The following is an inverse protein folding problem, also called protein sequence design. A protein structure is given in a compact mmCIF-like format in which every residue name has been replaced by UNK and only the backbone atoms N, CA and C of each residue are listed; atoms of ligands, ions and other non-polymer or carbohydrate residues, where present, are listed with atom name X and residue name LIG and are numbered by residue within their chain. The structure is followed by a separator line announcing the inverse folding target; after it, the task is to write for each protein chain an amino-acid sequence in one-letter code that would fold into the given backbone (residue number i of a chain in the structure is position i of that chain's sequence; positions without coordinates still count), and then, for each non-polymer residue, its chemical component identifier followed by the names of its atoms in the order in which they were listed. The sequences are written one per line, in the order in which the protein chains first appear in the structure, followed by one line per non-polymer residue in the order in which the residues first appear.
data_IF_306814980718
#
_entry.id   IF_306814980718
#
_cell.length_a   1.000
_cell.length_b   1.000
_cell.length_c   1.000
_cell.angle_alpha   90.00
_cell.angle_beta   90.00
_cell.angle_gamma   90.00
#
_symmetry.space_group_name_H-M   'P 1'
#
loop_
_entity.id
_entity.type
_entity.pdbx_description
1 polymer ?
#
# COMPACT_ATOMS: atom_id res chain seq x y z
N UNK A 1 5.49 -12.46 9.93
CA UNK A 1 5.63 -12.47 8.75
C UNK A 1 3.95 -11.18 8.59
N UNK A 2 4.36 -10.41 7.93
CA UNK A 2 3.57 -9.42 7.29
C UNK A 2 2.97 -9.35 6.54
N UNK A 3 1.35 -9.34 6.69
CA UNK A 3 0.45 -9.19 5.40
C UNK A 3 -0.10 -7.83 5.46
N UNK A 4 0.38 -7.41 3.94
CA UNK A 4 -0.18 -6.10 3.59
C UNK A 4 -1.21 -6.14 1.75
N UNK A 5 -2.36 -5.34 2.54
CA UNK A 5 -3.21 -5.53 1.97
C UNK A 5 -3.18 -4.26 0.89
N UNK A 6 -3.11 -4.77 -0.74
CA UNK A 6 -3.34 -3.63 -1.29
C UNK A 6 -3.95 -2.12 -1.59
N UNK A 7 -3.79 -1.04 -2.08
CA UNK A 7 -4.31 0.09 -2.16
C UNK A 7 -5.34 -0.03 -3.01
N UNK A 8 -5.42 -0.79 -4.25
CA UNK A 8 -6.14 -1.43 -5.38
C UNK A 8 -5.45 -2.66 -5.69
N UNK A 9 -6.05 -2.80 -6.82
CA UNK A 9 -5.87 -4.17 -7.50
C UNK A 9 -5.37 -4.23 -8.60
N UNK A 10 -5.46 -2.93 -9.79
CA UNK A 10 -4.86 -2.63 -10.74
C UNK A 10 -3.97 -2.23 -10.90
N UNK A 11 -3.02 -2.47 -11.97
CA UNK A 11 -1.77 -1.82 -12.26
C UNK A 11 -1.04 -1.54 -13.49
N UNK A 12 -0.37 -1.17 -13.84
CA UNK A 12 0.68 -1.49 -15.16
C UNK A 12 2.12 -1.89 -15.18
N UNK A 13 1.98 -3.03 -16.12
CA UNK A 13 2.69 -4.06 -16.09
C UNK A 13 4.25 -3.29 -16.07
N UNK A 14 4.18 -2.70 -17.24
CA UNK A 14 5.46 -2.01 -17.68
C UNK A 14 6.00 -0.80 -16.83
N UNK A 15 5.12 -0.18 -16.07
CA UNK A 15 5.47 0.97 -14.69
C UNK A 15 5.51 -0.37 -13.91
N UNK A 16 5.32 -0.95 -13.44
CA UNK A 16 5.21 -2.30 -12.26
C UNK A 16 7.14 -2.73 -12.88
N UNK A 17 7.46 -3.19 -13.84
CA UNK A 17 8.97 -3.30 -14.30
C UNK A 17 9.95 -1.83 -14.11
N UNK A 18 9.92 -1.38 -14.75
CA UNK A 18 10.54 0.36 -13.95
C UNK A 18 10.76 0.35 -12.65
N UNK A 19 9.59 0.75 -11.73
CA UNK A 19 9.68 0.64 -10.57
C UNK A 19 10.94 -0.52 -9.69
N UNK A 20 10.80 -2.03 -10.33
CA UNK A 20 11.28 -3.10 -9.88
C UNK A 20 12.49 -2.68 -10.06
N UNK A 21 12.86 -2.52 -11.34
CA UNK A 21 14.74 -1.96 -12.31
C UNK A 21 14.94 -0.67 -10.61
N UNK A 22 14.23 -0.28 -10.85
CA UNK A 22 14.55 1.44 -9.38
C UNK A 22 14.69 0.72 -8.16
N UNK A 23 13.92 -0.27 -7.45
CA UNK A 23 13.92 -0.87 -6.24
C UNK A 23 15.07 -1.81 -6.18
N UNK A 24 15.79 -2.12 -7.26
CA UNK A 24 17.08 -3.33 -6.74
C UNK A 24 18.24 -2.13 -6.63
N UNK A 25 18.15 -1.06 -7.10
CA UNK A 25 19.10 0.07 -6.38
C UNK A 25 19.00 0.56 -5.17
N UNK A 26 17.83 0.70 -4.97
CA UNK A 26 17.24 1.94 -3.85
C UNK A 26 16.81 1.43 -2.86
N UNK A 27 16.26 -0.13 -2.72
CA UNK A 27 16.05 -1.42 -1.79
C UNK A 27 14.17 -1.20 -1.79
N UNK A 28 14.14 -2.02 -0.38
CA UNK A 28 13.08 -1.72 0.34
C UNK A 28 12.02 -0.51 0.60
N UNK A 29 10.79 -0.32 0.18
CA UNK A 29 10.32 1.01 -0.14
C UNK A 29 9.67 1.12 1.72
N UNK A 30 9.91 2.49 2.07
CA UNK A 30 8.58 2.76 2.91
C UNK A 30 7.69 3.19 2.20
N UNK A 31 6.40 2.61 3.49
CA UNK A 31 4.81 2.63 2.63
C UNK A 31 3.76 3.35 4.04
N UNK A 32 2.72 4.11 3.51
CA UNK A 32 1.80 4.74 4.89
C UNK A 32 0.83 3.42 4.75
N UNK A 33 0.53 2.49 6.06
CA UNK A 33 -0.87 1.53 5.80
C UNK A 33 -0.76 2.08 7.67
N UNK A 34 -2.69 0.90 7.70
CA UNK A 34 -3.23 1.29 8.35
C UNK A 34 -3.53 -0.14 9.23
N UNK A 35 -3.41 -0.29 10.46
CA UNK A 35 -3.40 -1.72 10.94
C UNK A 35 -5.13 -2.12 10.87
N UNK A 36 -5.28 -3.13 10.56
CA UNK A 36 -6.60 -3.34 10.24
C UNK A 36 -6.69 -4.89 11.13
N UNK A 37 -7.09 -4.78 12.80
CA UNK A 37 -7.18 -5.61 13.51
C UNK A 37 -8.41 -6.82 13.26
N UNK A 38 -9.23 -6.18 12.65
CA UNK A 38 -10.37 -7.29 11.98
C UNK A 38 -10.04 -8.30 10.70
N UNK A 39 -8.86 -7.77 9.80
CA UNK A 39 -8.39 -8.45 8.68
C UNK A 39 -7.02 -9.48 9.48
N UNK A 40 -6.46 -8.85 10.30
CA UNK A 40 -5.21 -9.58 10.79
C UNK A 40 -3.99 -8.98 10.02
N UNK A 41 -3.89 -7.82 9.27
CA UNK A 41 -3.17 -7.38 8.33
C UNK A 41 -3.17 -5.53 8.55
N UNK A 42 -2.31 -5.54 7.32
CA UNK A 42 -2.29 -4.27 7.70
C UNK A 42 -2.91 -3.55 5.93
N UNK A 43 -3.63 -2.20 5.82
CA UNK A 43 -3.91 -2.24 4.60
C UNK A 43 -3.11 -0.75 4.21
N UNK A 44 -2.68 -0.89 3.22
CA UNK A 44 -1.86 0.07 2.29
C UNK A 44 -2.55 1.34 2.05
N UNK A 45 -2.32 2.74 1.81
CA UNK A 45 -2.79 3.77 1.35
C UNK A 45 -2.18 3.93 0.06
N UNK A 46 -0.43 3.48 -0.34
CA UNK A 46 -0.31 3.90 -0.94
C UNK A 46 0.70 2.37 -1.58
N UNK A 47 1.59 3.01 -2.73
CA UNK A 47 2.45 2.33 -3.38
C UNK A 47 2.20 1.09 -4.26
N UNK A 48 1.24 0.46 -4.53
CA UNK A 48 0.55 -0.35 -5.51
C UNK A 48 1.67 -1.20 -6.07
N UNK A 49 2.32 -0.56 -7.08
CA UNK A 49 3.70 -0.90 -7.84
C UNK A 49 4.60 -1.51 -6.65
N UNK A 50 5.20 -0.48 -5.63
CA UNK A 50 6.64 -0.74 -4.68
C UNK A 50 6.31 -1.49 -4.15
N UNK A 51 5.32 -2.27 -3.50
CA UNK A 51 4.80 -3.35 -2.74
C UNK A 51 5.02 -4.44 -3.72
N UNK A 52 4.28 -4.63 -5.14
CA UNK A 52 4.70 -5.81 -5.61
C UNK A 52 5.93 -5.73 -6.14
N UNK A 53 6.61 -4.89 -6.45
CA UNK A 53 8.33 -4.79 -6.71
C UNK A 53 9.11 -5.88 -5.69
N UNK A 54 8.48 -5.16 -4.41
CA UNK A 54 9.27 -5.62 -3.09
C UNK A 54 9.06 -6.99 -2.91
N UNK A 55 7.86 -7.57 -2.99
CA UNK A 55 7.19 -9.40 -3.00
C UNK A 55 8.32 -9.73 -3.77
N UNK A 56 8.16 -9.68 -5.48
CA UNK A 56 8.99 -9.98 -6.07
C UNK A 56 10.36 -9.95 -6.09
N UNK A 57 11.33 -8.99 -5.59
CA UNK A 57 12.58 -9.09 -4.84
C UNK A 57 12.95 -8.88 -3.33
N UNK A 58 11.88 -10.14 -2.66
CA UNK A 58 12.23 -10.58 -1.38
C UNK A 58 12.35 -9.01 -0.25
N UNK A 59 12.43 -7.93 -0.63
CA UNK A 59 12.11 -6.73 0.11
C UNK A 59 11.39 -6.68 0.79
N UNK A 60 11.33 -6.50 2.30
CA UNK A 60 10.36 -6.34 3.39
C UNK A 60 10.16 -4.67 3.70
N UNK A 61 8.96 -4.35 2.99
CA UNK A 61 9.11 -2.89 3.28
C UNK A 61 8.87 -2.51 4.54
N UNK A 62 9.23 -0.99 4.91
CA UNK A 62 9.06 0.14 6.40
C UNK A 62 7.78 0.58 5.85
N UNK A 63 6.78 0.15 7.17
CA UNK A 63 5.99 0.81 7.54
C UNK A 63 5.73 1.97 8.30
N UNK A 64 4.67 3.09 7.87
CA UNK A 64 4.54 4.07 8.59
C UNK A 64 3.08 4.18 8.72
N UNK A 65 3.10 3.52 9.98
CA UNK A 65 1.34 3.57 10.68
C UNK A 65 1.02 4.92 10.62
N UNK A 66 -0.51 4.88 10.48
CA UNK A 66 -1.06 5.60 9.94
C UNK A 66 -2.41 5.42 10.79
N UNK A 67 -2.62 5.81 11.53
CA UNK A 67 -4.66 5.74 12.46
C UNK A 67 -5.76 5.75 11.78
N UNK A 68 -6.41 5.19 11.66
CA UNK A 68 -8.07 4.96 11.36
C UNK A 68 -8.43 6.01 11.45
N UNK A 69 -9.27 6.69 9.97
CA UNK A 69 -10.09 7.71 10.69
C UNK A 69 -11.47 7.79 9.64
N UNK A 70 -12.23 8.24 9.86
CA UNK A 70 -13.36 8.09 9.46
C UNK A 70 -13.23 10.24 8.87
N UNK A 71 -12.62 10.95 9.04
CA UNK A 71 -12.42 12.43 8.69
C UNK A 71 -11.37 12.74 7.94
N UNK A 72 -9.85 12.13 8.39
CA UNK A 72 -8.75 12.27 7.78
C UNK A 72 -9.10 11.66 6.44
N UNK A 73 -8.13 12.01 5.41
CA UNK A 73 -8.24 11.88 3.92
C UNK A 73 -6.99 11.65 3.47
N UNK A 74 -6.94 10.75 1.80
CA UNK A 74 -6.04 10.18 1.28
C UNK A 74 -5.15 11.75 1.24
N UNK A 75 -5.29 12.94 0.64
CA UNK A 75 -5.12 14.02 0.36
C UNK A 75 -4.22 14.64 1.57
N UNK A 76 -4.90 14.28 2.67
CA UNK A 76 -3.87 14.69 4.03
C UNK A 76 -2.78 14.22 4.58
N UNK A 77 -3.08 12.28 4.12
CA UNK A 77 -1.69 10.97 4.24
C UNK A 77 -0.46 11.09 2.91
N UNK A 78 -1.38 11.06 1.96
CA UNK A 78 -0.67 10.51 0.85
C UNK A 78 -0.94 11.26 -0.07
N UNK A 79 -0.97 12.92 -0.85
CA UNK A 79 -1.10 13.43 -1.38
C UNK A 79 -0.60 12.98 -2.28
N UNK A 80 -1.46 13.39 -3.32
CA UNK A 80 -1.12 12.73 -4.96
C UNK A 80 -1.23 11.25 -5.51
N UNK A 81 -1.39 10.55 -4.47
CA UNK A 81 -1.49 9.07 -4.41
C UNK A 81 -2.69 8.48 -5.13
N UNK A 82 -4.00 9.12 -5.35
CA UNK A 82 -5.38 9.21 -5.43
C UNK A 82 -5.52 10.28 -6.67
N UNK A 83 -6.59 9.93 -7.86
CA UNK A 83 -7.08 11.05 -8.32
C UNK A 83 -8.72 11.24 -7.63
N UNK A 84 -8.86 10.61 -6.45
CA UNK A 84 -9.96 10.83 -6.15
C UNK A 84 -9.82 10.93 -5.16
N UNK A 85 -10.41 12.10 -3.72
CA UNK A 85 -9.93 12.48 -2.41
C UNK A 85 -11.20 11.04 -2.06
N UNK A 86 -10.86 10.59 -0.89
CA UNK A 86 -11.10 8.95 0.27
C UNK A 86 -10.66 9.50 1.65
N UNK A 87 -11.67 9.24 2.55
CA UNK A 87 -11.74 8.92 3.71
C UNK A 87 -10.40 7.30 4.16
N UNK A 88 -9.71 7.58 5.03
CA UNK A 88 -8.97 6.39 5.51
C UNK A 88 -10.21 5.56 5.79
N UNK A 89 -11.08 5.51 6.61
CA UNK A 89 -12.23 4.70 6.56
C UNK A 89 -12.33 3.97 5.35
N UNK A 90 -13.15 4.40 4.21
CA UNK A 90 -13.94 4.24 3.10
C UNK A 90 -12.33 3.15 2.27
N UNK A 91 -11.14 3.46 2.20
CA UNK A 91 -10.20 3.27 1.68
C UNK A 91 -9.94 1.66 2.56
N UNK A 92 -10.36 1.66 3.94
CA UNK A 92 -9.98 0.48 4.81
C UNK A 92 -11.25 -0.87 4.90
N UNK A 93 -12.46 -0.33 4.54
CA UNK A 93 -13.58 -1.13 4.51
C UNK A 93 -13.68 -1.93 3.57
N UNK A 94 -13.17 -1.48 2.10
CA UNK A 94 -13.07 -1.88 0.93
C UNK A 94 -11.52 -3.06 0.61
N UNK A 95 -10.85 -2.99 1.68
CA UNK A 95 -9.52 -3.68 1.62
C UNK A 95 -10.02 -4.97 1.58
N UNK A 96 -10.71 -6.09 2.32
CA UNK A 96 -11.40 -7.40 2.15
C UNK A 96 -11.55 -6.98 0.66
N UNK A 97 -11.88 -6.40 -0.72
CA UNK A 97 -11.69 -7.06 -2.20
C UNK A 97 -10.32 -6.89 -2.93
N UNK A 98 -9.63 -6.88 -2.24
CA UNK A 98 -8.26 -6.36 -2.62
C UNK A 98 -7.43 -7.18 -2.45
N UNK A 99 -6.08 -8.02 -3.23
CA UNK A 99 -5.16 -8.40 -2.95
C UNK A 99 -4.43 -8.15 -1.53
N UNK A 100 -4.05 -9.15 -1.13
CA UNK A 100 -2.62 -8.98 -0.06
C UNK A 100 -1.61 -10.12 -0.44
N UNK A 101 -0.50 -9.20 0.16
CA UNK A 101 0.72 -9.55 -0.34
C UNK A 101 1.59 -10.09 1.83
N UNK A 102 2.56 -11.02 0.97
CA UNK A 102 3.23 -11.79 2.49
C UNK A 102 4.71 -11.13 2.37
N UNK A 103 5.06 -10.78 3.33
CA UNK A 103 6.50 -10.66 3.90
C UNK A 103 7.01 -11.25 4.87
#
# INVERSE_FOLDING_TARGET
MTTIILPHNHFDADHLATVTEEMQTLGAPAIKAVWMGCHGAWVALEGAHRLRAAAALGLTPEIEEIEWSDTVTTDDVVPGSYDDTWTIEQICDDAHTRAALKF
#
